data_IF_458578173276
#
_entry.id   IF_458578173276
#
_cell.length_a   1.000
_cell.length_b   1.000
_cell.length_c   1.000
_cell.angle_alpha   90.00
_cell.angle_beta   90.00
_cell.angle_gamma   90.00
#
_symmetry.space_group_name_H-M   'P 1'
#
loop_
_entity.id
_entity.type
_entity.pdbx_description
1 polymer ?
#
# COMPACT_ATOMS: atom_id res chain seq x y z
N UNK A 1 -2.54 8.40 14.76
CA UNK A 1 -3.22 7.56 14.30
C UNK A 1 -3.46 7.92 12.69
N UNK A 2 -4.41 7.94 11.87
CA UNK A 2 -4.27 8.12 10.62
C UNK A 2 -5.39 7.45 9.86
N UNK A 3 -5.94 7.97 8.75
CA UNK A 3 -7.17 7.55 8.06
C UNK A 3 -7.55 8.61 7.13
N UNK A 4 -8.25 7.70 5.87
CA UNK A 4 -9.12 8.72 5.06
C UNK A 4 -10.14 9.68 5.08
N UNK A 5 -9.88 11.03 4.48
CA UNK A 5 -10.88 12.13 4.99
C UNK A 5 -12.33 11.08 4.22
N UNK A 6 -12.53 10.79 3.25
CA UNK A 6 -13.57 10.07 3.23
C UNK A 6 -14.44 9.55 4.06
N UNK A 7 -13.75 8.63 4.88
CA UNK A 7 -14.21 7.65 5.72
C UNK A 7 -14.59 8.78 7.41
N UNK A 8 -13.35 9.84 7.70
CA UNK A 8 -13.67 10.52 8.63
C UNK A 8 -15.12 11.29 8.47
N UNK A 9 -15.54 11.50 7.20
CA UNK A 9 -17.11 12.40 7.07
C UNK A 9 -17.72 11.18 7.06
N UNK A 10 -17.68 9.93 6.66
CA UNK A 10 -19.37 9.31 6.78
C UNK A 10 -19.16 8.45 8.34
N UNK A 11 -18.07 8.31 9.14
CA UNK A 11 -18.30 7.92 10.62
C UNK A 11 -18.21 9.48 11.44
N UNK A 12 -18.59 10.46 11.13
CA UNK A 12 -18.38 11.59 12.00
C UNK A 12 -17.72 11.45 13.32
N UNK A 13 -16.45 10.71 12.99
CA UNK A 13 -15.06 10.45 13.97
C UNK A 13 -14.24 9.75 13.65
N UNK A 14 -13.66 9.14 14.18
CA UNK A 14 -12.20 8.17 13.50
C UNK A 14 -12.95 7.03 14.29
N UNK A 15 -13.80 6.24 13.87
CA UNK A 15 -13.72 4.92 14.56
C UNK A 15 -13.09 4.33 13.40
N UNK A 16 -12.84 4.42 11.97
CA UNK A 16 -12.17 3.70 11.20
C UNK A 16 -10.54 4.10 10.78
N UNK A 17 -10.44 4.70 11.76
CA UNK A 17 -8.63 5.12 11.81
C UNK A 17 -7.78 3.53 11.84
N UNK A 18 -6.42 3.88 11.88
CA UNK A 18 -5.55 3.13 11.99
C UNK A 18 -4.44 3.82 12.59
N UNK A 19 -3.33 2.89 13.79
CA UNK A 19 -2.43 2.80 14.33
C UNK A 19 -1.28 3.04 12.95
N UNK A 20 -0.90 4.23 12.92
CA UNK A 20 0.69 4.61 12.29
C UNK A 20 2.00 4.43 12.91
N UNK A 21 1.29 4.70 14.13
CA UNK A 21 2.70 4.78 14.96
C UNK A 21 2.10 4.85 16.70
N UNK A 22 3.23 4.05 17.63
CA UNK A 22 3.58 4.00 18.97
C UNK A 22 4.48 4.17 19.67
N UNK A 23 4.51 4.52 21.09
CA UNK A 23 5.80 4.37 21.60
C UNK A 23 6.83 5.06 20.82
N UNK A 24 6.90 6.08 20.24
CA UNK A 24 7.95 6.87 19.20
C UNK A 24 8.14 8.02 20.42
N UNK A 25 10.17 7.99 20.98
CA UNK A 25 10.28 9.18 21.70
C UNK A 25 11.04 10.05 20.31
N UNK A 26 10.25 10.15 19.19
CA UNK A 26 10.70 11.12 17.91
C UNK A 26 9.45 11.93 18.26
N UNK A 27 9.33 13.46 18.20
CA UNK A 27 8.83 14.55 18.18
C UNK A 27 8.43 14.57 16.53
N UNK A 28 8.81 14.14 15.33
CA UNK A 28 8.51 13.97 14.34
C UNK A 28 8.13 12.43 13.37
N UNK A 29 7.49 12.28 12.78
CA UNK A 29 7.44 10.81 11.68
C UNK A 29 7.11 11.05 10.34
N UNK A 30 7.71 10.67 9.33
CA UNK A 30 7.64 10.58 7.76
C UNK A 30 7.34 9.66 7.88
N UNK A 31 6.00 9.90 6.59
CA UNK A 31 4.84 8.68 6.51
C UNK A 31 5.19 8.57 4.60
N UNK A 32 5.60 7.31 4.23
CA UNK A 32 6.62 7.35 3.37
C UNK A 32 5.28 6.30 2.20
N UNK A 33 3.66 7.02 3.09
CA UNK A 33 2.57 6.44 1.82
C UNK A 33 2.32 7.64 0.96
N UNK A 34 2.04 7.07 -0.66
CA UNK A 34 2.19 7.93 -1.72
C UNK A 34 0.88 9.23 -1.46
N UNK A 35 0.97 10.55 -1.91
CA UNK A 35 -0.52 10.95 -1.78
C UNK A 35 -1.14 10.51 -2.41
N UNK A 36 -2.55 11.28 -1.53
CA UNK A 36 -3.96 10.92 -1.78
C UNK A 36 -4.18 11.59 -3.10
N UNK A 37 -5.31 10.68 -4.04
CA UNK A 37 -5.52 11.36 -5.79
C UNK A 37 -6.28 12.66 -5.42
N UNK A 38 -6.11 13.82 -6.12
CA UNK A 38 -6.76 15.19 -6.64
C UNK A 38 -8.08 15.21 -5.73
N UNK A 39 -8.53 15.75 -4.79
CA UNK A 39 -9.85 16.00 -4.10
C UNK A 39 -10.02 14.53 -2.90
N UNK A 40 -9.10 13.53 -2.68
CA UNK A 40 -9.13 13.55 -1.51
C UNK A 40 -8.35 13.31 -0.09
N UNK A 41 -7.64 12.93 0.84
CA UNK A 41 -6.96 13.52 1.38
C UNK A 41 -6.74 12.42 2.88
N UNK A 42 -5.21 12.46 3.70
CA UNK A 42 -5.43 11.57 5.10
C UNK A 42 -5.68 12.72 5.96
N UNK A 43 -6.15 12.41 6.70
CA UNK A 43 -5.83 13.28 8.34
C UNK A 43 -4.93 12.52 9.20
N UNK A 44 -4.27 13.33 10.26
CA UNK A 44 -3.29 12.82 11.33
C UNK A 44 -3.89 12.69 12.79
N UNK A 45 -3.92 12.24 13.54
CA UNK A 45 -4.27 12.37 15.33
C UNK A 45 -2.88 11.95 15.84
N UNK A 46 -2.83 13.05 16.44
CA UNK A 46 -1.56 12.71 18.01
C UNK A 46 -1.65 12.99 18.82
N UNK A 47 -1.22 12.17 19.85
CA UNK A 47 -1.67 12.41 21.50
C UNK A 47 0.22 12.02 21.97
N UNK A 48 0.53 12.66 23.03
CA UNK A 48 1.33 12.34 23.92
C UNK A 48 1.67 11.18 24.92
N UNK A 49 2.14 10.54 25.26
CA UNK A 49 2.50 9.59 26.62
C UNK A 49 3.55 10.22 27.48
N UNK A 50 3.18 9.76 28.86
CA UNK A 50 4.28 10.11 29.81
C UNK A 50 4.17 8.77 30.51
N UNK A 51 4.77 9.22 31.79
CA UNK A 51 4.64 8.58 33.24
C UNK A 51 3.85 8.53 33.70
N UNK A 52 2.71 9.29 33.52
CA UNK A 52 0.87 9.71 34.31
C UNK A 52 -0.03 9.31 33.42
N UNK A 53 0.45 8.51 32.11
CA UNK A 53 -0.45 8.57 31.43
C UNK A 53 -1.09 8.59 29.96
N UNK A 54 -1.67 8.09 29.14
CA UNK A 54 -1.92 9.08 28.05
C UNK A 54 -2.64 10.01 27.68
N UNK A 55 -2.41 10.80 26.38
CA UNK A 55 -3.56 11.82 26.39
C UNK A 55 -4.76 11.64 25.56
N UNK A 56 -5.53 11.93 24.66
CA UNK A 56 -6.35 11.82 24.42
C UNK A 56 -6.76 12.20 22.72
N UNK A 57 -7.26 11.80 22.11
CA UNK A 57 -7.24 12.17 20.64
C UNK A 57 -8.54 13.34 20.23
N UNK A 58 -9.33 13.06 21.39
CA UNK A 58 -10.45 14.16 21.38
C UNK A 58 -11.79 13.20 21.66
N UNK A 59 -11.68 11.76 21.69
CA UNK A 59 -13.03 11.32 21.35
C UNK A 59 -12.93 9.98 22.74
N UNK A 60 -13.47 10.20 24.14
CA UNK A 60 -12.82 9.38 25.10
C UNK A 60 -12.97 8.14 24.64
N UNK A 61 -14.55 7.31 24.23
CA UNK A 61 -14.43 6.13 23.67
C UNK A 61 -13.55 5.38 22.67
N UNK A 62 -12.84 6.33 21.91
CA UNK A 62 -11.66 5.52 21.13
C UNK A 62 -10.33 6.03 21.46
N UNK A 63 -10.24 6.55 22.57
CA UNK A 63 -9.02 6.53 23.21
C UNK A 63 -8.47 5.56 23.97
N UNK A 64 -9.52 4.74 24.58
CA UNK A 64 -9.53 3.50 25.59
C UNK A 64 -8.35 2.36 24.61
N UNK A 65 -8.70 2.37 23.22
CA UNK A 65 -8.54 1.05 22.50
C UNK A 65 -7.69 2.04 21.16
N UNK A 66 -6.66 1.82 21.07
CA UNK A 66 -6.14 2.09 19.75
C UNK A 66 -6.44 1.16 18.81
N UNK A 67 -7.10 1.52 17.77
CA UNK A 67 -7.17 0.99 16.37
C UNK A 67 -6.32 0.20 15.75
N UNK A 68 -6.57 -0.82 14.97
CA UNK A 68 -5.30 -2.02 14.79
C UNK A 68 -4.74 -0.75 14.07
N UNK A 69 -3.57 -1.51 13.91
CA UNK A 69 -1.96 -1.11 13.17
C UNK A 69 -2.63 -0.48 11.45
N UNK A 70 -2.09 0.66 11.28
CA UNK A 70 -2.56 1.01 9.61
C UNK A 70 -2.16 -0.08 8.55
N UNK A 71 -2.66 -0.29 7.42
CA UNK A 71 -2.13 -1.35 6.43
C UNK A 71 -0.97 -0.55 6.28
N UNK A 72 0.03 -1.07 6.07
CA UNK A 72 1.35 -1.47 5.70
C UNK A 72 2.18 -0.51 6.45
N UNK A 73 2.09 0.57 7.33
CA UNK A 73 2.27 1.32 8.27
C UNK A 73 3.92 0.34 8.93
N UNK A 74 3.64 -0.83 9.82
CA UNK A 74 4.14 -1.55 10.37
C UNK A 74 4.35 -3.09 9.64
N UNK A 75 4.29 -2.95 8.66
CA UNK A 75 4.96 -4.06 7.74
C UNK A 75 6.69 -4.32 8.03
N UNK A 76 7.20 -5.41 7.82
CA UNK A 76 8.53 -5.66 8.25
C UNK A 76 8.62 -7.14 7.02
N UNK A 77 10.10 -6.88 6.92
CA UNK A 77 10.49 -8.50 5.93
C UNK A 77 9.99 -8.60 4.85
N UNK A 78 10.36 -7.38 4.15
CA UNK A 78 9.59 -7.40 3.13
C UNK A 78 9.89 -5.94 2.33
N UNK A 79 9.39 -5.11 1.16
CA UNK A 79 9.25 -3.89 0.76
C UNK A 79 8.26 -3.31 0.02
N UNK A 80 8.09 -1.74 0.48
CA UNK A 80 6.75 -1.76 -0.31
C UNK A 80 7.75 -1.04 -2.00
N UNK A 81 7.10 -1.73 -3.01
CA UNK A 81 7.32 -1.16 -4.20
C UNK A 81 6.41 -0.52 -5.07
N UNK A 82 6.30 0.53 -5.65
CA UNK A 82 5.70 1.57 -6.61
C UNK A 82 6.25 1.52 -8.04
N UNK A 83 5.04 1.07 -8.40
CA UNK A 83 4.92 0.91 -10.21
C UNK A 83 4.35 2.36 -11.09
N UNK A 84 5.10 2.70 -11.71
CA UNK A 84 4.18 3.54 -12.79
C UNK A 84 3.71 2.70 -14.15
N UNK A 85 2.56 2.71 -14.33
CA UNK A 85 1.87 1.68 -15.72
C UNK A 85 1.04 2.77 -16.09
N UNK A 86 1.75 3.12 -18.02
CA UNK A 86 1.41 4.06 -18.09
C UNK A 86 0.76 5.39 -17.78
N UNK A 87 -0.23 5.87 -17.17
CA UNK A 87 -0.51 7.58 -16.27
C UNK A 87 -1.34 6.57 -14.70
N UNK A 88 -1.35 5.60 -14.76
CA UNK A 88 -1.24 5.21 -13.36
C UNK A 88 -0.75 4.43 -12.52
N UNK A 89 -1.03 4.64 -11.16
CA UNK A 89 0.28 3.67 -10.34
C UNK A 89 -0.45 2.73 -9.70
N UNK A 90 0.35 2.07 -9.46
CA UNK A 90 0.29 0.11 -8.14
C UNK A 90 1.56 0.42 -7.42
N UNK A 91 1.17 0.56 -5.76
CA UNK A 91 1.79 0.46 -5.14
C UNK A 91 1.57 -1.43 -4.14
N UNK A 92 3.08 -2.17 -4.39
CA UNK A 92 2.67 -3.27 -3.65
C UNK A 92 3.40 -3.62 -2.42
N UNK A 93 3.00 -4.59 -1.78
CA UNK A 93 4.08 -4.89 -0.49
C UNK A 93 4.61 -6.30 -0.86
N UNK A 94 5.74 -6.35 -0.96
CA UNK A 94 6.24 -7.99 -1.19
C UNK A 94 7.09 -8.40 -0.19
N UNK A 95 7.58 -9.90 0.12
CA UNK A 95 8.47 -10.17 1.12
C UNK A 95 9.39 -10.69 0.09
N UNK A 96 9.26 -11.63 -1.10
CA UNK A 96 9.64 -12.38 -2.16
C UNK A 96 11.41 -11.02 -2.52
N UNK A 97 12.29 -12.10 -1.61
CA UNK A 97 13.61 -11.69 -1.92
C UNK A 97 14.35 -11.08 -3.17
N UNK A 98 14.03 -12.29 -3.97
CA UNK A 98 14.71 -11.89 -5.36
C UNK A 98 13.75 -10.77 -6.22
N UNK A 99 12.78 -10.90 -5.99
CA UNK A 99 12.05 -9.64 -6.15
C UNK A 99 12.29 -8.19 -6.07
N UNK A 100 12.39 -8.07 -4.78
CA UNK A 100 13.16 -7.05 -4.31
C UNK A 100 14.18 -6.52 -4.78
N UNK A 101 15.15 -7.82 -4.97
CA UNK A 101 16.35 -7.16 -5.10
C UNK A 101 16.45 -6.69 -6.58
N UNK A 102 16.01 -7.41 -7.39
CA UNK A 102 15.57 -6.97 -8.65
C UNK A 102 14.84 -5.64 -8.82
N UNK A 103 13.87 -5.53 -8.56
CA UNK A 103 13.11 -4.53 -8.45
C UNK A 103 13.79 -3.08 -8.25
N UNK A 104 15.04 -3.06 -7.03
CA UNK A 104 15.81 -2.02 -7.00
C UNK A 104 17.27 -1.93 -7.73
N UNK A 105 17.23 -3.39 -8.97
CA UNK A 105 18.18 -2.66 -9.76
C UNK A 105 17.65 -2.15 -10.97
N UNK A 106 16.69 -2.29 -11.53
CA UNK A 106 15.58 -1.61 -12.47
C UNK A 106 15.31 -0.47 -12.00
N UNK A 107 15.37 -0.15 -11.16
CA UNK A 107 14.97 1.78 -10.41
C UNK A 107 16.23 2.17 -10.45
N UNK A 108 17.47 1.61 -10.25
CA UNK A 108 18.87 1.91 -10.10
C UNK A 108 19.35 2.00 -11.42
N UNK A 109 19.05 1.41 -12.45
CA UNK A 109 19.81 1.27 -14.17
C UNK A 109 18.57 1.99 -14.41
N UNK A 110 17.28 1.94 -14.72
CA UNK A 110 16.23 2.78 -15.22
C UNK A 110 15.71 1.35 -16.49
N UNK A 111 16.69 0.83 -16.52
CA UNK A 111 15.71 -0.51 -17.79
C UNK A 111 14.22 -1.03 -16.51
N UNK A 112 13.58 -1.59 -18.00
CA UNK A 112 12.60 -2.07 -17.77
C UNK A 112 12.24 -3.96 -17.97
N UNK A 113 11.79 -4.39 -17.05
CA UNK A 113 11.47 -5.89 -17.46
C UNK A 113 9.89 -6.21 -16.65
N UNK A 114 8.90 -6.82 -17.10
CA UNK A 114 7.75 -7.43 -17.06
C UNK A 114 7.64 -7.73 -15.48
N UNK A 115 6.59 -6.77 -14.73
CA UNK A 115 6.97 -7.91 -13.17
C UNK A 115 5.79 -8.66 -13.55
N UNK A 116 5.61 -9.93 -12.90
CA UNK A 116 4.53 -10.85 -13.21
C UNK A 116 4.37 -11.06 -11.56
N UNK A 117 2.93 -10.81 -11.18
CA UNK A 117 2.01 -11.05 -10.22
C UNK A 117 1.10 -11.93 -10.29
N UNK A 118 1.52 -13.23 -9.90
CA UNK A 118 1.21 -14.23 -10.12
C UNK A 118 -0.16 -15.05 -8.97
N UNK A 119 -0.25 -13.96 -8.54
CA UNK A 119 -2.00 -14.28 -7.53
C UNK A 119 -2.80 -12.58 -7.48
N UNK A 120 -3.92 -12.35 -7.88
CA UNK A 120 -4.60 -11.27 -7.21
C UNK A 120 -5.30 -11.83 -6.07
N UNK A 121 -5.32 -10.59 -5.26
CA UNK A 121 -6.34 -11.15 -3.97
C UNK A 121 -6.84 -9.98 -4.00
N UNK A 122 -8.13 -10.18 -3.47
CA UNK A 122 -9.38 -9.14 -3.17
C UNK A 122 -9.03 -8.55 -1.43
N UNK A 123 -9.68 -7.57 -1.59
CA UNK A 123 -9.29 -6.60 -0.46
C UNK A 123 -8.46 -5.41 -0.21
N UNK A 124 -8.64 -4.64 0.41
CA UNK A 124 -7.31 -3.23 0.51
C UNK A 124 -6.30 -3.51 0.90
N UNK A 125 -5.14 -3.02 0.69
CA UNK A 125 -3.75 -3.30 0.91
C UNK A 125 -3.12 -2.16 0.99
N UNK A 126 -1.78 -1.97 0.78
CA UNK A 126 -0.70 -0.85 0.85
C UNK A 126 -1.51 0.13 -0.03
N UNK A 127 -1.89 -0.13 -1.34
CA UNK A 127 -2.39 0.84 -2.05
C UNK A 127 -3.71 1.29 -1.71
N UNK A 128 -3.72 2.39 -1.28
CA UNK A 128 -5.10 3.23 -1.04
C UNK A 128 -6.37 3.28 -2.26
N UNK A 129 -5.61 3.72 -3.26
CA UNK A 129 -6.73 3.04 -4.98
C UNK A 129 -7.29 2.39 -5.26
N UNK A 130 -6.77 1.16 -4.79
CA UNK A 130 -7.30 -0.34 -5.14
C UNK A 130 -7.92 -0.84 -3.91
N UNK A 131 -8.92 -1.65 -4.38
CA UNK A 131 -9.73 -2.73 -3.61
C UNK A 131 -9.14 -4.21 -3.53
N UNK A 132 -8.11 -4.22 -4.09
CA UNK A 132 -7.55 -5.65 -4.68
C UNK A 132 -6.14 -5.35 -4.38
N UNK A 133 -5.29 -6.15 -4.38
CA UNK A 133 -3.62 -5.87 -4.27
C UNK A 133 -2.93 -7.68 -4.95
N UNK A 134 -1.84 -7.76 -4.58
CA UNK A 134 -1.19 -8.97 -5.21
C UNK A 134 -0.40 -9.50 -4.29
N UNK A 135 -0.21 -11.04 -4.32
CA UNK A 135 -0.03 -11.60 -3.31
C UNK A 135 1.67 -11.46 -2.91
N UNK A 136 2.18 -11.56 -2.07
CA UNK A 136 3.45 -11.13 -1.56
C UNK A 136 5.03 -11.64 -1.84
N UNK A 137 4.40 -12.89 -1.90
CA UNK A 137 5.55 -14.08 -2.50
C UNK A 137 5.60 -14.43 -3.98
N UNK A 138 3.94 -14.46 -4.56
CA UNK A 138 3.85 -15.35 -5.74
C UNK A 138 4.20 -13.75 -6.94
N UNK A 139 5.48 -13.47 -6.67
CA UNK A 139 5.83 -12.44 -7.85
C UNK A 139 6.61 -13.17 -8.44
N UNK A 140 7.30 -12.24 -9.52
CA UNK A 140 8.64 -12.38 -10.57
C UNK A 140 8.90 -11.40 -11.65
N UNK A 141 10.23 -11.21 -12.34
CA UNK A 141 10.36 -10.56 -13.32
C UNK A 141 10.39 -11.54 -14.62
N UNK A 142 9.93 -11.08 -16.02
CA UNK A 142 10.02 -11.80 -16.84
C UNK A 142 10.54 -10.68 -18.12
N UNK A 143 11.32 -11.36 -19.26
CA UNK A 143 11.39 -10.20 -20.45
C UNK A 143 10.07 -10.17 -21.46
N UNK A 144 8.97 -11.55 -21.27
CA UNK A 144 8.57 -11.37 -22.00
C UNK A 144 6.99 -12.60 -20.85
N UNK A 145 5.80 -11.74 -21.16
CA UNK A 145 4.44 -12.36 -21.04
C UNK A 145 3.45 -12.58 -21.74
N UNK A 146 2.48 -13.49 -21.36
CA UNK A 146 1.10 -13.63 -22.17
C UNK A 146 0.12 -12.52 -22.33
N UNK A 147 -0.33 -11.75 -23.36
CA UNK A 147 -1.12 -10.99 -23.17
C UNK A 147 -2.17 -10.66 -22.84
N UNK A 148 -2.53 -11.61 -21.93
CA UNK A 148 -3.96 -12.01 -21.38
C UNK A 148 -3.81 -11.14 -20.03
N UNK A 149 -2.53 -11.61 -19.40
CA UNK A 149 -2.45 -10.40 -18.39
C UNK A 149 -1.93 -9.39 -18.31
N UNK A 150 -1.78 -8.73 -19.72
CA UNK A 150 -1.50 -6.96 -19.59
C UNK A 150 -2.49 -6.10 -19.57
N UNK A 151 -3.04 -5.23 -18.34
CA UNK A 151 -3.91 -4.53 -18.08
C UNK A 151 -3.52 -2.86 -17.66
N UNK A 152 -4.31 -2.34 -17.39
CA UNK A 152 -4.08 -1.26 -15.78
C UNK A 152 -4.83 -1.34 -14.55
N UNK A 153 -4.04 -0.71 -13.46
CA UNK A 153 -4.75 -1.10 -12.28
C UNK A 153 -6.14 -0.97 -12.29
N UNK A 154 -6.81 0.06 -12.90
CA UNK A 154 -7.97 0.63 -12.96
C UNK A 154 -8.78 -0.15 -13.51
N UNK A 155 -8.47 -1.03 -14.76
CA UNK A 155 -9.34 -1.82 -15.43
C UNK A 155 -9.58 -2.90 -14.67
N UNK A 156 -8.44 -3.62 -13.68
CA UNK A 156 -8.51 -4.59 -12.61
C UNK A 156 -10.04 -4.40 -12.16
N UNK A 157 -9.44 -2.74 -11.05
CA UNK A 157 -10.71 -2.66 -10.21
C UNK A 157 -12.33 -2.50 -10.59
N UNK A 158 -12.12 -2.13 -12.24
CA UNK A 158 -13.77 -1.68 -12.76
C UNK A 158 -14.14 -3.68 -13.56
N UNK A 159 -13.23 -4.37 -13.24
CA UNK A 159 -14.00 -5.86 -13.85
C UNK A 159 -13.15 -7.09 -12.92
N UNK A 160 -13.25 -6.36 -11.77
CA UNK A 160 -12.36 -7.90 -10.36
C UNK A 160 -12.85 -8.84 -10.57
N UNK A 161 -14.30 -9.20 -10.50
CA UNK A 161 -14.54 -10.65 -10.54
C UNK A 161 -14.20 -11.40 -11.26
N UNK A 162 -13.73 -10.95 -12.72
CA UNK A 162 -12.99 -11.77 -14.23
C UNK A 162 -11.62 -12.06 -13.53
N UNK A 163 -10.98 -10.81 -13.24
CA UNK A 163 -9.62 -11.17 -12.89
C UNK A 163 -9.31 -11.46 -12.24
N UNK A 164 -9.92 -11.39 -10.75
CA UNK A 164 -8.96 -11.88 -9.70
C UNK A 164 -10.31 -13.62 -9.52
N UNK A 165 -11.09 -13.59 -10.37
CA UNK A 165 -11.57 -15.48 -10.70
C UNK A 165 -11.04 -15.95 -12.09
N UNK A 166 -11.13 -15.55 -12.97
CA UNK A 166 -10.46 -15.97 -14.07
C UNK A 166 -9.06 -16.04 -14.68
N UNK A 167 -8.90 -14.78 -14.91
CA UNK A 167 -7.17 -14.56 -14.85
C UNK A 167 -6.47 -14.37 -13.97
N UNK A 168 -6.47 -14.44 -12.99
CA UNK A 168 -6.24 -15.06 -11.65
C UNK A 168 -4.40 -13.74 -11.64
N UNK A 169 -3.86 -12.85 -12.37
CA UNK A 169 -2.45 -12.83 -12.55
C UNK A 169 -2.48 -11.51 -13.23
N UNK A 170 -1.37 -10.64 -12.99
CA UNK A 170 -1.86 -9.17 -13.76
C UNK A 170 0.38 -9.13 -14.20
N UNK A 171 0.19 -8.78 -15.34
CA UNK A 171 1.49 -8.65 -15.88
C UNK A 171 1.89 -7.06 -16.79
N UNK A 172 1.77 -6.09 -16.10
CA UNK A 172 1.76 -4.65 -16.25
C UNK A 172 2.94 -4.51 -17.72
N UNK A 173 3.02 -4.76 -18.92
CA UNK A 173 3.61 -4.63 -20.06
C UNK A 173 4.52 -3.19 -19.51
N UNK A 174 3.55 -2.13 -19.55
CA UNK A 174 3.64 -1.07 -19.72
C UNK A 174 4.86 -0.53 -18.20
N UNK A 175 4.62 -1.40 -17.03
CA UNK A 175 5.26 -1.03 -15.79
C UNK A 175 6.29 -0.47 -15.76
N UNK A 176 6.80 0.35 -14.67
CA UNK A 176 8.19 0.78 -14.70
C UNK A 176 8.49 0.73 -13.02
N UNK A 177 9.60 0.64 -12.06
CA UNK A 177 9.54 0.63 -10.82
C UNK A 177 9.98 2.25 -11.04
N UNK A 178 9.15 3.03 -10.05
CA UNK A 178 9.28 4.02 -10.03
C UNK A 178 10.02 4.62 -8.35
N UNK A 179 10.07 3.33 -7.62
CA UNK A 179 10.58 3.47 -5.67
C UNK A 179 10.17 2.04 -5.24
N UNK A 180 11.40 2.31 -4.20
CA UNK A 180 11.50 0.59 -3.39
C UNK A 180 12.00 1.24 -2.07
N UNK A 181 10.68 0.91 -1.34
CA UNK A 181 11.38 0.95 0.12
C UNK A 181 11.57 0.03 0.77
N UNK A 182 12.67 -1.09 1.16
CA UNK A 182 13.10 -2.17 1.41
C UNK A 182 12.72 -1.82 3.19
N UNK A 183 12.29 -2.74 3.47
CA UNK A 183 12.59 -2.99 5.22
C UNK A 183 12.27 -4.46 5.47
N UNK A 184 13.38 -4.89 4.67
CA UNK A 184 14.19 -6.37 5.09
C UNK A 184 14.76 -6.45 6.32
#
# INVERSE_FOLDING_TARGET
>A
MTGDLVALRTDRGFPSACTLAQGSAATSLTEARPDPPAGSGYYYLVRAENTCGNGTFGEAALDATLPPGCPCSGLTGGAMINFRIVNESLTVWVTNGPFIDRAKQLLATGTRQIPIFGTLLDGRACDPQWTWHVDPQNVSFADAAIELCDGLPSYIEANKAYWLGTVGSFCPWSAVVTAVEDRR
#
